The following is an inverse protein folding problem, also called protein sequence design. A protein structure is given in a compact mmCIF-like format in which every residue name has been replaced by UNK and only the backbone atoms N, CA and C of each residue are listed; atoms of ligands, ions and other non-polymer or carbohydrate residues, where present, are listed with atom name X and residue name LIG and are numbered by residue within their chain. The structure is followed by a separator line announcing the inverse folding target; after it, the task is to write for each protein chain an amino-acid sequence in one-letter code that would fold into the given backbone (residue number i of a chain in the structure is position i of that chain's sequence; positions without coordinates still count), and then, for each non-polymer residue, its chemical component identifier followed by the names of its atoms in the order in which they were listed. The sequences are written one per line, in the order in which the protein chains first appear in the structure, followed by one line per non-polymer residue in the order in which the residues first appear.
data_IF_914404735245
#
_entry.id   IF_914404735245
#
_cell.length_a   1.000
_cell.length_b   1.000
_cell.length_c   1.000
_cell.angle_alpha   90.00
_cell.angle_beta   90.00
_cell.angle_gamma   90.00
#
_symmetry.space_group_name_H-M   'P 1'
#
loop_
_entity.id
_entity.type
_entity.pdbx_description
1 polymer ?
#
# COMPACT_ATOMS: atom_id res chain seq x y z
N UNK A 1 -17.02 34.81 -23.40
CA UNK A 1 -16.19 34.97 -21.28
C UNK A 1 -17.44 34.07 -20.49
N UNK A 2 -15.98 32.82 -19.88
CA UNK A 2 -16.74 31.80 -18.95
C UNK A 2 -17.08 33.11 -17.62
N UNK A 3 -18.04 32.61 -17.16
CA UNK A 3 -18.98 33.48 -15.45
C UNK A 3 -17.34 33.13 -14.54
N UNK A 4 -16.58 32.46 -14.94
CA UNK A 4 -15.47 32.21 -13.81
C UNK A 4 -14.28 33.79 -14.22
N UNK A 5 -14.37 33.38 -15.73
CA UNK A 5 -13.28 34.66 -15.92
C UNK A 5 -13.86 36.00 -15.89
N UNK A 6 -15.54 36.22 -15.72
CA UNK A 6 -15.95 37.13 -15.03
C UNK A 6 -15.50 37.32 -13.74
N UNK A 7 -15.78 36.22 -12.61
CA UNK A 7 -15.36 36.87 -11.41
C UNK A 7 -14.10 37.15 -11.26
N UNK A 8 -13.35 36.47 -11.89
CA UNK A 8 -11.60 36.87 -11.76
C UNK A 8 -11.19 38.67 -12.40
N UNK A 9 -12.08 39.34 -13.22
CA UNK A 9 -11.94 40.14 -13.40
C UNK A 9 -12.91 41.73 -13.01
N UNK A 10 -13.63 41.19 -12.19
CA UNK A 10 -14.69 42.18 -11.96
C UNK A 10 -14.16 42.49 -10.08
N UNK A 11 -13.33 41.77 -9.24
CA UNK A 11 -13.18 42.22 -7.60
C UNK A 11 -11.94 42.79 -7.60
N UNK A 12 -11.88 43.89 -7.26
CA UNK A 12 -10.36 44.27 -6.69
C UNK A 12 -9.84 43.61 -5.57
N UNK A 13 -8.79 43.01 -6.26
CA UNK A 13 -8.06 42.16 -5.61
C UNK A 13 -7.26 42.43 -4.48
N UNK A 14 -7.30 42.18 -3.47
CA UNK A 14 -6.24 43.04 -2.72
C UNK A 14 -5.27 42.13 -3.04
N UNK A 15 -3.62 42.67 -2.64
CA UNK A 15 -2.85 42.44 -2.43
C UNK A 15 -2.48 41.29 -1.77
N UNK A 16 -1.47 40.20 -1.97
CA UNK A 16 -0.96 39.19 -1.38
C UNK A 16 -0.70 39.24 -0.07
N UNK A 17 0.23 40.61 -0.41
CA UNK A 17 1.13 41.59 1.21
C UNK A 17 -0.12 41.83 1.99
N UNK A 18 -0.97 42.06 1.98
CA UNK A 18 -1.99 42.80 2.50
C UNK A 18 -2.78 41.45 3.75
N UNK A 19 -2.01 39.90 3.34
CA UNK A 19 -2.99 39.28 4.29
C UNK A 19 -1.47 38.68 5.06
N UNK A 20 -2.01 38.77 6.46
CA UNK A 20 -0.83 38.47 7.58
C UNK A 20 -0.44 37.38 7.17
N UNK A 21 -1.05 36.12 6.66
CA UNK A 21 -0.10 34.50 6.28
C UNK A 21 0.83 35.01 5.43
N UNK A 22 1.41 36.30 4.33
CA UNK A 22 2.32 36.17 3.72
C UNK A 22 2.80 37.09 4.37
N UNK A 23 2.43 38.14 4.59
CA UNK A 23 3.14 39.61 5.61
C UNK A 23 3.89 39.21 6.99
N UNK A 24 3.13 38.27 7.61
CA UNK A 24 4.22 38.22 8.94
C UNK A 24 4.86 36.71 9.03
N UNK A 25 3.80 35.31 8.05
CA UNK A 25 4.57 33.68 8.53
C UNK A 25 5.42 33.70 7.39
N UNK A 26 6.95 33.16 7.81
CA UNK A 26 7.39 32.85 6.89
C UNK A 26 7.18 31.22 6.18
N UNK A 27 7.47 31.03 4.83
CA UNK A 27 7.16 30.03 4.41
C UNK A 27 7.10 28.85 5.18
N UNK A 28 7.70 27.72 6.02
CA UNK A 28 7.51 26.69 6.81
C UNK A 28 6.62 26.96 7.42
N UNK A 29 5.65 28.07 8.38
CA UNK A 29 4.74 28.15 8.93
C UNK A 29 3.69 27.78 8.26
N UNK A 30 3.56 28.89 7.16
CA UNK A 30 2.29 28.77 6.48
C UNK A 30 2.94 26.88 5.60
N UNK A 31 3.56 26.50 5.65
CA UNK A 31 3.50 24.70 5.64
C UNK A 31 2.94 24.13 6.34
N UNK A 32 3.60 24.27 7.50
CA UNK A 32 2.54 23.58 8.45
C UNK A 32 1.08 23.90 8.82
N UNK A 33 0.74 25.13 8.64
CA UNK A 33 -0.71 25.45 8.47
C UNK A 33 -1.54 24.83 7.96
N UNK A 34 -1.22 24.86 6.41
CA UNK A 34 -1.50 24.25 5.49
C UNK A 34 -1.38 22.58 5.54
N UNK A 35 -0.58 21.87 5.83
CA UNK A 35 -0.66 20.85 6.52
C UNK A 35 -1.59 20.53 7.46
N UNK A 36 -1.89 21.08 8.51
CA UNK A 36 -2.82 20.82 9.07
C UNK A 36 -4.36 21.28 8.70
N UNK A 37 -4.29 22.22 8.11
CA UNK A 37 -5.80 22.71 7.52
C UNK A 37 -6.26 21.74 6.54
N UNK A 38 -5.24 21.17 5.56
CA UNK A 38 -5.99 20.31 4.64
C UNK A 38 -5.58 18.55 4.29
N UNK A 39 -5.16 18.29 6.03
CA UNK A 39 -4.94 16.94 6.68
C UNK A 39 -6.33 16.01 5.97
N UNK A 40 -6.44 14.64 5.95
CA UNK A 40 -7.22 14.09 5.65
C UNK A 40 -8.15 13.70 6.62
N UNK A 41 -9.71 13.36 6.72
CA UNK A 41 -9.77 12.37 7.86
C UNK A 41 -11.15 11.43 7.27
N UNK A 42 -11.80 10.59 7.71
CA UNK A 42 -12.89 9.85 7.60
C UNK A 42 -13.89 10.64 6.74
N UNK A 43 -14.53 10.24 5.33
CA UNK A 43 -15.68 11.03 4.94
C UNK A 43 -17.18 11.10 6.44
N UNK A 44 -17.53 11.98 6.81
CA UNK A 44 -18.45 12.18 7.91
C UNK A 44 -19.46 12.00 7.33
N UNK A 45 -19.98 11.72 6.20
CA UNK A 45 -21.18 11.60 5.45
C UNK A 45 -21.53 10.18 5.60
N UNK A 46 -22.52 9.42 6.23
CA UNK A 46 -22.98 8.53 6.89
C UNK A 46 -23.44 7.93 5.17
N UNK A 47 -23.81 8.20 4.02
CA UNK A 47 -24.63 7.69 3.19
C UNK A 47 -22.51 7.31 2.09
N UNK A 48 -21.47 7.71 3.05
CA UNK A 48 -20.13 7.18 2.39
C UNK A 48 -19.72 6.10 3.09
N UNK A 49 -20.28 5.81 4.46
CA UNK A 49 -19.75 4.69 4.96
C UNK A 49 -19.91 3.53 4.53
N UNK A 50 -18.53 2.55 4.82
CA UNK A 50 -18.89 1.33 4.06
C UNK A 50 -19.73 0.47 4.77
N UNK A 51 -20.08 -0.19 4.45
CA UNK A 51 -21.06 -1.73 5.13
C UNK A 51 -20.28 -2.05 5.85
N UNK A 52 -20.90 -2.23 7.02
CA UNK A 52 -20.30 -2.60 8.59
C UNK A 52 -20.23 -4.43 7.57
N UNK A 53 -20.84 -4.71 7.01
CA UNK A 53 -21.35 -6.43 6.27
C UNK A 53 -19.96 -6.61 5.48
N UNK A 54 -19.14 -5.58 5.12
CA UNK A 54 -18.08 -6.09 4.11
C UNK A 54 -16.37 -6.43 5.18
N UNK A 55 -15.77 -7.22 4.20
CA UNK A 55 -14.70 -7.65 5.30
C UNK A 55 -13.34 -6.49 5.13
N UNK A 56 -14.04 -5.29 4.35
CA UNK A 56 -12.94 -4.43 4.58
C UNK A 56 -13.24 -3.10 5.52
N UNK A 57 -14.54 -3.04 6.08
CA UNK A 57 -14.83 -2.05 6.92
C UNK A 57 -14.28 -2.55 7.90
N UNK A 58 -13.76 -1.62 8.75
CA UNK A 58 -12.81 -1.09 9.95
C UNK A 58 -12.61 -0.33 10.93
N UNK A 59 -12.68 -0.20 12.34
CA UNK A 59 -12.25 1.15 12.87
C UNK A 59 -11.44 2.05 12.20
N UNK A 60 -10.13 1.67 12.05
CA UNK A 60 -9.41 2.57 11.31
C UNK A 60 -9.92 2.79 10.05
N UNK A 61 -10.79 2.02 9.63
CA UNK A 61 -10.49 2.20 7.52
C UNK A 61 -12.37 2.36 7.43
N UNK A 62 -13.43 2.87 8.25
CA UNK A 62 -14.54 2.67 8.17
C UNK A 62 -15.27 3.43 6.84
N UNK A 63 -14.61 4.19 6.27
CA UNK A 63 -14.93 5.35 5.19
C UNK A 63 -13.80 5.44 4.05
N UNK A 64 -14.58 6.38 3.04
CA UNK A 64 -12.86 6.81 2.56
C UNK A 64 -12.65 7.94 3.19
N UNK A 65 -11.12 8.44 2.77
CA UNK A 65 -11.00 9.51 3.15
C UNK A 65 -10.97 10.89 2.68
N UNK A 66 -11.19 12.15 2.89
CA UNK A 66 -11.28 13.11 2.44
C UNK A 66 -11.18 14.22 3.15
N UNK A 67 -10.82 15.36 2.35
CA UNK A 67 -10.10 16.56 2.87
C UNK A 67 -10.89 18.32 2.89
N UNK A 68 -10.72 19.28 3.58
CA UNK A 68 -11.14 20.26 3.51
C UNK A 68 -10.82 21.28 2.65
N UNK A 69 -11.23 21.33 1.64
CA UNK A 69 -10.39 22.35 0.13
C UNK A 69 -10.86 23.62 0.42
N UNK A 70 -11.32 23.97 1.10
CA UNK A 70 -12.46 25.56 1.00
C UNK A 70 -10.65 26.30 1.02
N UNK A 71 -9.96 25.92 1.73
CA UNK A 71 -8.90 26.77 1.65
C UNK A 71 -8.45 27.42 0.72
N UNK A 72 -8.20 26.20 -0.08
CA UNK A 72 -7.59 26.41 -1.66
C UNK A 72 -8.34 27.40 -2.78
N UNK A 73 -9.64 27.85 -2.08
CA UNK A 73 -10.59 29.01 -3.09
C UNK A 73 -10.16 30.10 -2.74
N UNK A 74 -9.15 30.12 -1.82
CA UNK A 74 -9.38 31.71 -0.65
C UNK A 74 -8.64 32.68 -1.78
N UNK A 75 -7.27 32.46 -2.12
CA UNK A 75 -6.52 33.02 -3.17
C UNK A 75 -5.80 32.02 -4.06
N UNK A 76 -5.19 33.04 -5.01
CA UNK A 76 -4.12 32.31 -6.18
C UNK A 76 -3.12 31.89 -5.47
N UNK A 77 -2.35 32.18 -4.43
CA UNK A 77 -0.73 32.30 -3.76
C UNK A 77 -1.31 30.77 -2.85
N UNK A 78 -1.97 30.56 -2.08
CA UNK A 78 -2.69 29.39 -1.35
C UNK A 78 -2.94 28.53 -2.29
N UNK A 79 -3.45 28.20 -2.78
CA UNK A 79 -3.70 27.57 -4.52
C UNK A 79 -2.54 27.04 -4.90
N UNK A 80 -1.56 27.53 -5.28
CA UNK A 80 0.01 27.93 -5.93
C UNK A 80 0.85 26.66 -4.80
N UNK A 81 0.68 26.80 -3.71
CA UNK A 81 1.51 26.76 -2.78
C UNK A 81 1.17 25.40 -1.95
N UNK A 82 0.31 24.98 -2.35
CA UNK A 82 -0.61 23.91 -1.22
C UNK A 82 -1.88 22.72 -2.36
N UNK A 83 -1.94 23.32 -3.22
CA UNK A 83 -3.31 22.81 -4.03
C UNK A 83 -2.70 20.81 -4.09
N UNK A 84 -1.95 20.70 -4.42
CA UNK A 84 -1.47 19.40 -4.27
C UNK A 84 -1.78 18.71 -2.83
N UNK A 85 -1.24 19.17 -1.94
CA UNK A 85 -1.87 18.83 0.44
C UNK A 85 -2.57 17.98 0.11
N UNK A 86 -3.55 17.88 -0.44
CA UNK A 86 -5.11 17.19 0.05
C UNK A 86 -4.62 15.53 -0.59
N UNK A 87 -4.11 15.45 -1.79
CA UNK A 87 -3.61 14.14 -2.20
C UNK A 87 -2.05 13.57 -1.42
N UNK A 88 -1.04 14.68 -1.35
CA UNK A 88 -0.10 14.06 -0.84
C UNK A 88 -0.03 13.49 0.79
N UNK A 89 -0.99 14.40 1.69
CA UNK A 89 -1.43 14.14 2.86
C UNK A 89 -2.20 12.92 3.40
N UNK A 90 -2.87 13.27 2.31
CA UNK A 90 -3.57 11.62 2.72
C UNK A 90 -3.14 10.78 2.73
N UNK A 91 -3.86 9.74 3.85
CA UNK A 91 -2.86 8.27 3.52
C UNK A 91 -3.70 7.61 1.93
N UNK A 92 -2.77 7.51 1.19
CA UNK A 92 -3.15 6.67 -0.29
C UNK A 92 -3.29 5.38 0.03
N UNK A 93 -4.96 4.79 -0.10
CA UNK A 93 -4.99 3.21 0.07
C UNK A 93 -4.81 3.00 -1.49
N UNK A 94 -4.15 1.37 -1.53
CA UNK A 94 -4.15 0.33 -2.71
C UNK A 94 -4.67 -0.99 -1.99
N UNK A 95 -5.65 -1.59 -3.16
CA UNK A 95 -6.18 -3.19 -2.62
C UNK A 95 -5.87 -3.89 -3.49
N UNK A 96 -4.92 -4.58 -2.65
CA UNK A 96 -4.25 -5.96 -3.54
C UNK A 96 -4.77 -6.86 -3.60
N UNK A 97 -6.27 -6.89 -3.98
CA UNK A 97 -7.34 -8.31 -3.62
C UNK A 97 -8.37 -8.09 -4.31
N UNK A 98 -8.96 -9.50 -4.83
CA UNK A 98 -10.05 -10.09 -5.67
C UNK A 98 -10.75 -8.42 -4.96
N UNK A 99 -11.04 -8.16 -6.58
CA UNK A 99 -12.45 -6.84 -6.28
C UNK A 99 -13.41 -6.68 -5.23
N UNK A 100 -14.14 -8.33 -4.61
CA UNK A 100 -15.37 -8.32 -3.80
C UNK A 100 -14.77 -8.12 -2.27
N UNK A 101 -13.50 -8.04 -2.04
CA UNK A 101 -12.74 -7.45 -1.09
C UNK A 101 -12.01 -6.26 -0.91
N UNK A 102 -12.30 -5.28 -1.85
CA UNK A 102 -12.09 -3.52 -1.85
C UNK A 102 -13.34 -3.01 -1.99
N UNK A 103 -13.09 -1.24 -1.16
CA UNK A 103 -14.81 -0.58 -1.43
C UNK A 103 -14.94 -0.80 -2.74
N UNK A 104 -16.04 -0.64 -3.15
CA UNK A 104 -16.76 -0.31 -4.39
C UNK A 104 -16.62 0.73 -5.26
N UNK A 105 -15.93 1.01 -6.08
CA UNK A 105 -15.46 2.04 -6.94
C UNK A 105 -14.44 2.17 -6.84
N UNK A 106 -13.56 1.31 -6.21
CA UNK A 106 -11.89 1.74 -6.08
C UNK A 106 -11.33 1.47 -7.47
N UNK A 107 -10.43 1.89 -7.63
CA UNK A 107 -9.92 2.57 -9.00
C UNK A 107 -8.15 2.29 -8.84
N UNK A 108 -7.30 1.37 -9.01
CA UNK A 108 -5.84 1.59 -9.32
C UNK A 108 -5.48 2.49 -10.35
N UNK A 109 -5.79 3.16 -11.00
CA UNK A 109 -5.74 3.39 -12.22
C UNK A 109 -5.20 5.23 -11.53
N UNK A 110 -7.02 5.65 -10.86
CA UNK A 110 -6.56 7.18 -10.02
C UNK A 110 -5.08 8.15 -9.15
N UNK A 111 -4.38 6.63 -9.03
CA UNK A 111 -2.77 6.78 -8.40
C UNK A 111 -2.29 7.39 -9.28
N UNK A 112 -2.01 6.44 -10.16
CA UNK A 112 -0.61 7.22 -11.21
C UNK A 112 -1.48 8.44 -11.82
N UNK A 113 -2.51 8.24 -12.23
CA UNK A 113 -2.84 9.72 -13.01
C UNK A 113 -2.91 10.84 -11.94
N UNK A 114 -2.93 11.10 -11.14
CA UNK A 114 -2.94 12.26 -10.15
C UNK A 114 -1.24 12.39 -9.73
N UNK A 115 -0.65 11.13 -9.71
CA UNK A 115 0.64 11.58 -9.32
C UNK A 115 1.40 12.16 -10.35
N UNK A 116 0.99 12.03 -11.58
CA UNK A 116 1.16 12.46 -13.17
C UNK A 116 0.99 14.04 -13.10
N UNK A 117 -0.27 14.48 -12.68
CA UNK A 117 -0.69 15.90 -13.20
C UNK A 117 0.19 16.67 -11.73
N UNK A 118 0.60 16.30 -10.40
CA UNK A 118 1.52 16.97 -9.86
C UNK A 118 2.43 17.12 -10.14
N UNK A 119 3.25 15.61 -10.54
CA UNK A 119 4.53 16.17 -11.26
C UNK A 119 4.33 16.72 -12.50
N UNK A 120 3.82 16.47 -13.03
CA UNK A 120 3.59 17.97 -14.20
C UNK A 120 3.64 19.23 -13.79
N UNK A 121 3.03 19.94 -12.90
CA UNK A 121 2.56 21.06 -12.51
C UNK A 121 3.85 21.20 -11.65
N UNK A 122 4.89 20.76 -11.27
CA UNK A 122 6.03 20.94 -9.83
C UNK A 122 7.33 20.68 -11.06
N UNK A 123 7.47 20.14 -11.54
CA UNK A 123 8.10 19.61 -13.35
C UNK A 123 8.93 18.88 -12.03
N UNK A 124 8.82 18.15 -11.47
CA UNK A 124 9.55 16.87 -10.67
C UNK A 124 9.31 15.59 -11.04
N UNK A 125 10.79 15.14 -10.89
CA UNK A 125 10.44 13.48 -11.53
C UNK A 125 9.70 12.37 -10.42
N UNK A 126 9.54 13.00 -9.17
CA UNK A 126 8.80 12.07 -7.71
C UNK A 126 7.66 12.46 -7.27
N UNK A 127 6.60 12.43 -7.04
CA UNK A 127 5.73 13.04 -6.20
C UNK A 127 5.77 12.17 -4.35
N UNK A 128 6.30 12.95 -3.33
CA UNK A 128 5.98 12.61 -2.46
C UNK A 128 4.46 12.68 -1.97
N UNK A 129 4.60 11.22 -0.93
CA UNK A 129 3.27 11.09 -0.30
C UNK A 129 3.24 10.97 1.12
N UNK A 130 2.90 11.14 2.17
CA UNK A 130 2.83 10.74 3.57
C UNK A 130 2.98 9.43 3.57
N UNK A 131 2.17 8.85 3.46
CA UNK A 131 1.48 7.46 3.54
C UNK A 131 1.00 6.55 2.27
N UNK A 132 1.78 5.61 1.95
CA UNK A 132 0.67 4.44 1.30
C UNK A 132 0.40 3.09 2.04
N UNK A 133 -1.11 2.90 2.48
CA UNK A 133 -1.38 1.51 2.76
C UNK A 133 -1.95 0.44 1.46
N UNK A 134 -1.82 -0.54 1.73
CA UNK A 134 -2.05 -1.39 0.91
C UNK A 134 -2.44 -2.75 1.72
N UNK A 135 -3.71 -3.16 1.44
CA UNK A 135 -4.62 -3.86 1.95
C UNK A 135 -4.16 -5.12 0.55
N UNK A 136 -3.91 -6.57 1.27
CA UNK A 136 -3.23 -7.21 0.41
C UNK A 136 -3.77 -8.85 0.84
N UNK A 137 -4.21 -9.58 -0.11
CA UNK A 137 -4.21 -10.95 -0.04
C UNK A 137 -2.91 -11.63 -0.49
N UNK A 138 -2.49 -12.75 0.85
CA UNK A 138 -1.41 -13.41 0.02
C UNK A 138 -1.04 -13.67 -1.27
N UNK A 139 -1.82 -14.40 -1.94
CA UNK A 139 -1.58 -14.60 -3.44
C UNK A 139 -1.16 -13.12 -4.32
N UNK A 140 -1.90 -12.54 -4.22
CA UNK A 140 -1.52 -10.87 -4.70
C UNK A 140 0.20 -10.93 -4.31
N UNK A 141 0.56 -11.10 -3.38
CA UNK A 141 2.19 -10.71 -2.65
C UNK A 141 3.11 -11.92 -3.76
N UNK A 142 2.33 -13.09 -3.26
CA UNK A 142 3.45 -13.79 -4.03
C UNK A 142 3.23 -13.99 -5.94
N UNK A 143 2.21 -12.90 -6.25
CA UNK A 143 2.35 -12.62 -7.58
C UNK A 143 3.30 -11.72 -7.63
N UNK A 144 3.73 -10.78 -6.75
CA UNK A 144 4.84 -9.57 -6.78
C UNK A 144 3.92 -7.97 -6.81
N UNK A 145 2.66 -8.03 -6.89
CA UNK A 145 2.04 -6.90 -7.05
C UNK A 145 2.44 -5.83 -6.04
N UNK A 146 3.30 -5.73 -5.07
CA UNK A 146 3.23 -4.95 -4.05
C UNK A 146 4.32 -4.50 -4.82
N UNK A 147 5.64 -5.35 -5.17
CA UNK A 147 6.80 -4.40 -6.21
C UNK A 147 6.13 -3.45 -7.49
N UNK A 148 5.23 -4.26 -8.14
CA UNK A 148 4.53 -3.89 -9.15
C UNK A 148 3.80 -2.28 -8.72
N UNK A 149 3.10 -2.43 -7.70
CA UNK A 149 1.94 -0.87 -7.03
C UNK A 149 3.51 0.08 -7.02
N UNK A 150 5.19 -0.38 -6.26
CA UNK A 150 6.02 0.38 -5.87
C UNK A 150 7.09 0.94 -6.96
N UNK A 151 6.67 0.32 -7.91
CA UNK A 151 7.10 0.78 -8.94
C UNK A 151 6.46 1.12 -10.04
N UNK A 152 4.78 1.87 -9.74
CA UNK A 152 4.02 2.84 -10.50
C UNK A 152 4.93 4.51 -10.21
N UNK A 153 4.79 4.97 -11.78
CA UNK A 153 5.88 5.99 -11.72
C UNK A 153 4.98 7.41 -11.26
N UNK A 154 6.24 7.87 -10.88
CA UNK A 154 6.18 9.25 -9.53
C UNK A 154 5.90 8.65 -8.39
N UNK A 155 5.61 7.70 -8.03
CA UNK A 155 5.51 7.26 -6.80
C UNK A 155 6.53 7.11 -5.68
N UNK A 156 6.62 8.11 -4.56
CA UNK A 156 7.63 8.17 -3.94
C UNK A 156 6.79 8.22 -2.20
N UNK A 157 6.71 7.59 -1.54
CA UNK A 157 5.82 7.34 -0.64
C UNK A 157 6.91 7.28 0.74
N UNK A 158 6.99 8.19 1.91
CA UNK A 158 7.62 8.01 3.37
C UNK A 158 7.54 6.86 3.98
N UNK A 159 6.25 6.62 4.28
CA UNK A 159 5.36 5.51 5.01
C UNK A 159 4.46 4.49 4.12
N UNK A 160 5.00 3.14 4.59
CA UNK A 160 4.45 1.83 3.90
C UNK A 160 3.73 1.11 4.63
N UNK A 161 2.74 0.77 4.76
CA UNK A 161 1.57 0.22 6.03
C UNK A 161 1.07 -0.97 4.80
N UNK A 162 1.73 -2.56 5.13
CA UNK A 162 1.11 -3.63 4.54
C UNK A 162 0.00 -4.15 5.30
N UNK A 163 -1.27 -4.61 5.16
CA UNK A 163 -2.18 -5.25 6.14
C UNK A 163 -2.55 -6.35 5.49
N UNK A 164 -2.59 -7.68 6.07
CA UNK A 164 -3.29 -8.76 5.69
C UNK A 164 -4.36 -8.99 6.77
N UNK A 165 -5.26 -9.19 6.24
CA UNK A 165 -6.23 -9.04 6.94
C UNK A 165 -6.75 -10.85 7.05
N UNK A 166 -7.61 -11.17 8.39
CA UNK A 166 -8.31 -12.45 8.62
C UNK A 166 -9.05 -13.26 7.57
N UNK A 167 -9.15 -12.44 6.23
CA UNK A 167 -9.78 -12.82 5.39
C UNK A 167 -8.99 -13.18 4.55
N UNK A 168 -7.53 -12.45 4.39
CA UNK A 168 -6.66 -12.23 3.14
C UNK A 168 -5.74 -13.04 2.98
N UNK A 169 -5.71 -14.10 4.66
CA UNK A 169 -4.70 -15.12 4.54
C UNK A 169 -4.83 -16.44 3.81
N UNK A 170 -4.19 -17.33 3.51
CA UNK A 170 -4.45 -18.21 2.43
C UNK A 170 -5.21 -19.25 3.28
N UNK A 171 -6.24 -20.21 2.66
CA UNK A 171 -7.16 -20.88 3.22
C UNK A 171 -7.63 -20.50 4.93
N UNK A 172 -8.11 -19.57 5.37
CA UNK A 172 -8.54 -18.94 6.27
C UNK A 172 -10.15 -19.31 6.52
N UNK A 173 -10.40 -19.44 4.99
CA UNK A 173 -11.85 -20.18 5.54
C UNK A 173 -11.89 -21.55 6.09
N UNK A 174 -10.63 -22.41 5.54
CA UNK A 174 -10.63 -23.86 6.52
C UNK A 174 -10.43 -23.59 7.63
N UNK A 175 -9.86 -22.22 8.28
CA UNK A 175 -9.38 -22.24 9.61
C UNK A 175 -7.60 -22.50 10.01
N UNK A 176 -7.18 -23.04 8.16
CA UNK A 176 -5.27 -23.22 8.24
C UNK A 176 -4.61 -22.13 9.58
N UNK A 177 -3.64 -23.47 9.77
CA UNK A 177 -2.39 -22.07 10.72
C UNK A 177 -1.99 -21.58 9.65
N UNK A 178 -1.33 -20.35 10.47
CA UNK A 178 -1.01 -19.35 9.73
C UNK A 178 0.46 -19.30 9.44
N UNK A 179 0.02 -18.47 8.01
CA UNK A 179 1.88 -18.63 7.96
C UNK A 179 1.78 -17.76 6.34
N UNK A 180 2.99 -16.86 6.53
CA UNK A 180 3.22 -15.85 5.76
C UNK A 180 5.11 -16.06 4.68
N UNK A 181 4.40 -16.45 3.67
CA UNK A 181 6.04 -16.58 2.67
C UNK A 181 6.17 -14.45 2.32
N UNK A 182 7.74 -14.88 2.78
CA UNK A 182 8.49 -13.71 2.39
C UNK A 182 9.49 -13.04 1.00
N UNK A 183 9.18 -14.12 0.29
CA UNK A 183 9.81 -14.12 -1.03
C UNK A 183 9.46 -12.85 -2.17
N UNK A 184 8.14 -12.09 -1.53
CA UNK A 184 7.75 -10.99 -1.93
C UNK A 184 8.75 -9.21 -1.63
N UNK A 185 9.69 -9.84 -0.56
CA UNK A 185 10.73 -8.74 0.27
C UNK A 185 11.53 -8.31 -0.90
N UNK A 186 12.24 -9.16 -1.70
CA UNK A 186 12.90 -8.83 -2.81
C UNK A 186 12.86 -7.91 -3.67
N UNK A 187 11.81 -8.13 -4.48
CA UNK A 187 10.63 -7.62 -5.37
C UNK A 187 10.73 -6.02 -4.94
N UNK A 188 10.09 -5.91 -3.53
CA UNK A 188 9.92 -4.66 -3.49
C UNK A 188 11.18 -3.86 -2.63
N UNK A 189 12.05 -4.55 -2.41
CA UNK A 189 13.33 -3.69 -1.73
C UNK A 189 13.93 -3.24 -3.17
N UNK A 190 13.56 -3.77 -4.55
CA UNK A 190 14.09 -3.36 -5.56
C UNK A 190 13.51 -2.39 -6.49
N UNK A 191 12.11 -2.32 -5.86
CA UNK A 191 11.04 -1.40 -6.51
C UNK A 191 11.03 -0.06 -5.47
N UNK A 192 11.48 0.10 -4.05
CA UNK A 192 11.31 0.76 -2.91
C UNK A 192 12.23 1.87 -3.26
N UNK A 193 11.30 3.40 -3.37
CA UNK A 193 11.95 4.43 -3.46
C UNK A 193 12.97 4.43 -2.12
N UNK A 194 13.96 5.43 -2.32
CA UNK A 194 14.69 5.89 -1.15
C UNK A 194 14.18 6.74 -0.31
N UNK A 195 12.91 7.20 -0.48
CA UNK A 195 11.71 8.12 0.06
C UNK A 195 11.39 7.29 1.66
N UNK A 196 11.31 5.54 1.63
CA UNK A 196 10.74 5.21 2.39
C UNK A 196 11.61 5.41 3.61
N UNK A 197 10.97 5.71 5.20
CA UNK A 197 11.67 5.74 6.43
C UNK A 197 10.55 4.84 7.28
N UNK A 198 9.42 4.10 6.78
CA UNK A 198 8.81 3.30 7.76
C UNK A 198 8.09 2.12 7.36
N UNK A 199 8.36 0.99 7.39
CA UNK A 199 6.81 0.26 6.84
C UNK A 199 6.52 -0.46 8.16
N UNK A 200 5.16 -0.89 7.93
CA UNK A 200 4.23 -1.31 8.98
C UNK A 200 4.12 -2.35 8.69
N UNK A 201 4.01 -3.51 9.12
CA UNK A 201 3.17 -4.39 8.64
C UNK A 201 2.51 -5.19 9.87
N UNK A 202 0.89 -5.29 9.47
CA UNK A 202 -0.39 -5.31 10.24
C UNK A 202 -0.41 -6.78 9.96
N UNK A 203 -0.77 -7.79 11.17
CA UNK A 203 -1.08 -8.97 10.82
C UNK A 203 -2.07 -9.17 11.63
N UNK A 204 -3.38 -9.36 10.99
CA UNK A 204 -4.94 -9.26 11.32
C UNK A 204 -5.23 -11.07 11.47
N UNK A 205 -5.69 -11.32 12.51
CA UNK A 205 -6.49 -12.54 12.42
C UNK A 205 -7.36 -12.59 13.74
N UNK A 206 -7.53 -13.76 14.45
CA UNK A 206 -9.13 -13.69 14.99
C UNK A 206 -8.33 -14.02 16.47
N UNK A 207 -9.13 -13.12 17.88
CA UNK A 207 -8.61 -13.19 19.38
C UNK A 207 -7.72 -14.85 19.66
N UNK A 208 -8.86 -15.41 19.00
CA UNK A 208 -8.50 -17.02 19.58
C UNK A 208 -7.15 -17.35 18.28
N UNK A 209 -6.53 -17.22 17.82
CA UNK A 209 -5.28 -17.33 16.79
C UNK A 209 -4.03 -16.08 17.24
N UNK A 210 -4.60 -15.08 18.28
CA UNK A 210 -3.75 -14.38 19.13
C UNK A 210 -1.87 -15.25 18.98
N UNK A 211 -2.10 -16.40 19.37
CA UNK A 211 -0.48 -16.72 19.73
C UNK A 211 0.33 -17.20 18.29
N UNK A 212 -0.89 -17.74 17.31
CA UNK A 212 -0.22 -17.94 16.06
C UNK A 212 0.71 -16.23 15.45
N UNK A 213 -0.46 -15.23 15.47
CA UNK A 213 -0.19 -14.04 15.16
C UNK A 213 1.50 -13.23 15.88
N UNK A 214 1.40 -13.42 17.03
CA UNK A 214 1.96 -13.14 18.00
C UNK A 214 4.00 -13.95 17.43
N UNK A 215 3.52 -15.03 17.33
CA UNK A 215 4.75 -15.94 17.01
C UNK A 215 4.87 -15.68 15.40
N UNK A 216 4.46 -15.73 14.52
CA UNK A 216 4.53 -14.81 13.40
C UNK A 216 5.11 -13.51 12.94
N UNK A 217 4.92 -12.48 14.24
CA UNK A 217 5.48 -11.13 14.12
C UNK A 217 6.51 -11.25 15.18
N UNK A 218 6.60 -12.57 15.79
CA UNK A 218 8.16 -11.63 16.46
C UNK A 218 9.19 -12.57 15.31
N UNK A 219 8.91 -13.75 14.27
CA UNK A 219 9.83 -14.59 13.65
C UNK A 219 10.13 -13.05 12.46
N UNK A 220 8.56 -12.23 11.91
CA UNK A 220 8.99 -11.15 11.55
C UNK A 220 10.68 -10.21 11.62
N UNK A 221 10.25 -9.74 12.96
CA UNK A 221 10.93 -8.65 13.79
C UNK A 221 12.19 -9.39 13.80
N UNK A 222 12.70 -10.42 13.60
CA UNK A 222 13.76 -11.47 13.69
C UNK A 222 14.21 -11.86 12.61
N UNK A 223 14.04 -11.83 11.45
CA UNK A 223 14.14 -12.38 10.94
C UNK A 223 14.36 -11.60 9.18
N UNK A 224 13.00 -10.68 9.41
CA UNK A 224 13.49 -9.86 7.90
C UNK A 224 13.76 -8.35 7.79
N UNK A 225 14.15 -7.89 6.71
CA UNK A 225 14.73 -6.47 7.01
C UNK A 225 14.21 -5.99 5.45
N UNK A 226 14.30 -4.76 5.21
CA UNK A 226 14.11 -4.21 3.41
C UNK A 226 15.39 -3.20 3.92
N UNK A 227 16.19 -3.46 2.68
CA UNK A 227 17.07 -2.84 1.71
C UNK A 227 16.22 -2.16 0.62
N UNK A 228 16.87 -0.89 0.74
CA UNK A 228 16.51 0.27 0.13
C UNK A 228 17.83 0.58 -0.89
N UNK A 229 17.30 1.18 -2.05
CA UNK A 229 18.39 1.11 -2.92
C UNK A 229 19.56 2.21 -2.78
N UNK A 230 19.31 3.09 -1.56
CA UNK A 230 20.15 3.85 -1.75
C UNK A 230 21.54 3.87 -0.43
N UNK A 231 21.41 1.80 -0.42
CA UNK A 231 21.75 1.12 0.99
C UNK A 231 21.29 1.15 2.33
N UNK A 232 20.26 2.03 2.80
CA UNK A 232 19.81 2.05 4.03
C UNK A 232 19.11 0.84 4.48
N UNK A 233 19.16 0.27 5.06
CA UNK A 233 18.46 -1.40 5.85
C UNK A 233 17.19 -0.87 6.72
N UNK A 234 16.63 -1.26 6.92
CA UNK A 234 15.38 -1.02 7.11
C UNK A 234 14.82 -2.45 8.39
N UNK A 235 15.22 -2.33 9.75
CA UNK A 235 14.99 -3.06 10.67
C UNK A 235 13.95 -3.31 11.51
N UNK A 236 13.22 -4.33 12.23
CA UNK A 236 12.12 -3.97 13.23
C UNK A 236 12.76 -4.20 14.96
N UNK A 237 12.25 -3.79 15.24
CA UNK A 237 12.92 -3.84 16.87
C UNK A 237 12.34 -5.18 17.49
N UNK A 238 13.28 -5.67 17.58
CA UNK A 238 13.68 -7.38 18.26
C UNK A 238 13.17 -7.50 19.72
N UNK A 239 13.15 -6.45 20.60
CA UNK A 239 12.85 -6.45 21.87
C UNK A 239 11.49 -7.16 21.98
N UNK A 240 11.45 -7.98 23.34
CA UNK A 240 10.59 -8.78 23.78
C UNK A 240 9.52 -7.80 24.21
N UNK A 241 8.30 -7.89 23.47
CA UNK A 241 6.98 -7.38 23.59
C UNK A 241 7.35 -5.42 22.70
N UNK A 242 8.26 -5.21 21.89
CA UNK A 242 7.96 -4.22 20.94
C UNK A 242 7.18 -4.24 19.98
N UNK A 243 6.58 -4.73 19.74
CA UNK A 243 5.13 -5.53 18.86
C UNK A 243 3.84 -4.83 19.29
N UNK A 244 3.43 -3.81 18.39
CA UNK A 244 2.13 -3.14 18.71
C UNK A 244 1.24 -3.83 18.34
N UNK A 245 0.43 -4.11 19.62
CA UNK A 245 -0.66 -4.78 19.59
C UNK A 245 -2.37 -4.23 19.21
N UNK A 246 -3.17 -4.32 18.48
CA UNK A 246 -4.65 -3.68 18.46
C UNK A 246 -5.42 -4.52 18.56
N UNK A 247 -6.55 -4.33 18.85
CA UNK A 247 -8.03 -5.30 18.82
C UNK A 247 -8.93 -4.40 18.53
N UNK A 248 -9.88 -4.83 17.99
CA UNK A 248 -11.23 -4.92 17.51
C UNK A 248 -12.38 -5.75 17.16
N UNK A 249 -13.85 -5.40 17.12
CA UNK A 249 -14.55 -6.28 16.99
C UNK A 249 -15.28 -5.57 15.77
N UNK A 250 -15.93 -6.69 15.25
CA UNK A 250 -16.88 -6.60 14.11
C UNK A 250 -17.78 -7.63 13.76
N UNK A 251 -18.78 -7.40 12.70
CA UNK A 251 -19.64 -8.43 12.29
C UNK A 251 -19.05 -10.02 11.77
N UNK A 252 -19.50 -10.44 12.16
CA UNK A 252 -19.86 -12.34 11.28
C UNK A 252 -20.31 -12.27 10.24
N UNK A 253 -20.66 -11.32 9.47
CA UNK A 253 -21.24 -11.50 8.26
C UNK A 253 -20.66 -10.64 7.35
N UNK A 254 -20.15 -11.80 6.25
CA UNK A 254 -19.53 -11.23 4.89
C UNK A 254 -20.25 -11.01 3.64
N UNK A 255 -20.82 -10.46 2.90
CA UNK A 255 -21.63 -10.16 1.85
C UNK A 255 -23.17 -11.22 1.83
N UNK A 256 -23.78 -10.39 3.21
CA UNK A 256 -25.19 -11.39 3.47
C UNK A 256 -25.04 -12.54 4.29
N UNK A 257 -24.04 -13.41 4.24
CA UNK A 257 -23.35 -14.49 4.94
C UNK A 257 -22.61 -14.80 6.28
N UNK A 258 -23.22 -15.54 7.28
CA UNK A 258 -22.76 -15.23 8.52
C UNK A 258 -21.63 -16.47 8.62
N UNK A 259 -20.85 -16.26 9.04
CA UNK A 259 -19.41 -16.78 9.37
C UNK A 259 -19.55 -17.31 10.67
N UNK A 260 -20.39 -17.83 11.59
CA UNK A 260 -20.66 -19.12 12.64
C UNK A 260 -19.28 -19.36 13.62
N UNK A 261 -18.48 -20.09 12.88
CA UNK A 261 -17.33 -20.09 13.24
C UNK A 261 -16.31 -19.74 14.14
N UNK A 262 -16.09 -18.26 13.93
CA UNK A 262 -15.08 -17.54 13.82
C UNK A 262 -15.74 -16.29 15.15
N UNK A 263 -16.92 -16.21 15.42
CA UNK A 263 -17.71 -15.77 16.64
C UNK A 263 -17.47 -15.97 18.01
N UNK A 264 -16.82 -15.17 18.65
CA UNK A 264 -16.42 -14.94 19.70
C UNK A 264 -18.18 -14.59 20.63
N UNK A 265 -19.12 -14.39 20.23
CA UNK A 265 -20.54 -13.94 20.15
C UNK A 265 -21.57 -13.88 19.32
N UNK A 266 -23.18 -14.52 19.60
CA UNK A 266 -23.30 -14.18 18.41
C UNK A 266 -23.49 -12.92 17.73
N UNK A 267 -23.43 -13.16 15.95
CA UNK A 267 -22.98 -11.91 15.66
C UNK A 267 -22.04 -11.22 14.92
N UNK A 268 -20.82 -11.39 16.28
CA UNK A 268 -19.62 -11.00 16.55
C UNK A 268 -18.14 -11.68 16.53
N UNK A 269 -17.32 -11.32 15.42
CA UNK A 269 -15.86 -11.49 15.47
C UNK A 269 -14.97 -10.59 16.26
N UNK A 270 -14.24 -11.12 17.34
CA UNK A 270 -12.98 -10.33 17.53
C UNK A 270 -11.86 -11.07 17.06
N UNK A 271 -11.12 -9.63 16.59
CA UNK A 271 -9.89 -8.92 15.96
C UNK A 271 -8.36 -8.97 16.56
N UNK A 272 -7.45 -9.76 16.44
CA UNK A 272 -6.34 -9.60 16.67
C UNK A 272 -5.17 -9.04 15.71
N UNK A 273 -4.39 -7.67 15.94
CA UNK A 273 -3.47 -7.19 15.00
C UNK A 273 -2.19 -6.93 15.79
N UNK A 274 -1.49 -7.41 14.91
CA UNK A 274 0.54 -7.16 15.38
C UNK A 274 0.32 -6.45 14.53
N UNK A 275 1.22 -5.42 14.93
CA UNK A 275 2.21 -4.83 13.87
C UNK A 275 3.59 -4.76 13.93
N UNK A 276 4.13 -5.36 13.23
CA UNK A 276 5.76 -4.89 13.16
C UNK A 276 6.42 -3.79 12.29
N UNK A 277 6.79 -2.97 13.07
CA UNK A 277 7.50 -1.94 12.55
C UNK A 277 9.40 -1.36 12.28
N UNK A 278 9.08 -1.54 10.40
CA UNK A 278 10.40 -1.41 10.17
C UNK A 278 10.90 -0.30 9.70
N UNK A 279 12.15 0.11 10.39
CA UNK A 279 13.18 1.99 10.61
C UNK A 279 14.55 1.76 10.49
N UNK A 280 15.22 2.82 10.12
CA UNK A 280 16.12 2.08 9.93
C UNK A 280 17.29 2.66 11.42
N UNK A 281 18.22 1.90 11.15
CA UNK A 281 19.17 1.29 12.31
C UNK A 281 19.32 2.62 12.84
N UNK A 282 19.94 3.57 12.32
CA UNK A 282 20.10 5.23 13.31
C UNK A 282 18.29 5.19 14.15
N UNK A 283 17.53 4.88 13.66
CA UNK A 283 16.29 5.33 14.69
C UNK A 283 16.04 4.59 15.48
N UNK A 284 16.56 3.02 15.59
CA UNK A 284 15.92 1.97 15.81
C UNK A 284 17.18 2.14 17.61
N UNK A 285 18.09 2.73 16.86
CA UNK A 285 19.66 2.59 18.20
C UNK A 285 19.15 3.66 18.71
N UNK A 286 18.64 5.43 18.28
CA UNK A 286 17.94 5.96 19.13
C UNK A 286 16.97 6.23 20.27
N UNK A 287 16.60 4.82 19.93
CA UNK A 287 15.65 4.52 20.92
C UNK A 287 15.75 3.05 21.80
N UNK A 288 16.47 3.14 21.63
CA UNK A 288 17.45 2.20 22.72
C UNK A 288 16.59 0.53 22.05
N UNK A 289 15.93 0.20 21.03
CA UNK A 289 15.67 -1.01 20.55
C UNK A 289 16.78 -1.69 20.07
N UNK A 290 16.28 -3.57 20.12
CA UNK A 290 16.94 -4.70 19.59
C UNK A 290 17.24 -4.85 18.51
N UNK A 291 18.00 -5.12 17.27
CA UNK A 291 18.04 -5.15 16.53
C UNK A 291 18.67 -6.78 16.31
N UNK A 292 17.56 -7.71 15.48
CA UNK A 292 17.97 -9.47 15.75
C UNK A 292 19.46 -9.53 14.84
N UNK A 293 20.26 -10.07 14.96
CA UNK A 293 21.64 -10.54 14.37
C UNK A 293 21.30 -10.98 13.36
N UNK A 294 20.25 -11.90 12.96
CA UNK A 294 20.13 -12.78 11.80
C UNK A 294 19.53 -11.61 10.68
N UNK A 295 18.31 -10.92 11.45
CA UNK A 295 18.28 -9.56 10.23
C UNK A 295 19.26 -8.90 10.00
N UNK A 296 20.41 -8.92 10.40
CA UNK A 296 21.67 -8.24 10.30
C UNK A 296 22.52 -8.77 9.18
N UNK A 297 22.51 -10.51 9.72
CA UNK A 297 23.31 -11.35 8.48
C UNK A 297 22.45 -11.39 7.32
N UNK A 298 20.65 -11.72 6.99
CA UNK A 298 20.36 -11.01 5.88
C UNK A 298 21.04 -9.97 5.22
N UNK A 299 20.65 -8.87 5.72
CA UNK A 299 20.89 -7.37 5.01
C UNK A 299 22.45 -7.89 4.43
N UNK A 300 23.42 -8.51 5.26
CA UNK A 300 24.73 -8.30 5.04
C UNK A 300 25.13 -9.38 3.42
N UNK A 301 24.20 -10.28 3.71
CA UNK A 301 24.29 -10.87 2.64
C UNK A 301 23.47 -10.62 0.88
N UNK A 302 22.63 -9.54 1.17
CA UNK A 302 21.75 -9.01 0.13
C UNK A 302 20.59 -9.20 0.05
N UNK A 303 20.21 -9.14 -1.37
CA UNK A 303 18.90 -9.64 -1.78
C UNK A 303 18.64 -10.88 -1.99
N UNK A 304 19.62 -11.51 -2.37
CA UNK A 304 19.86 -12.84 -2.23
C UNK A 304 19.50 -13.81 -1.06
N UNK A 305 19.31 -13.17 -0.05
CA UNK A 305 18.99 -13.59 1.00
C UNK A 305 17.36 -14.44 1.46
N UNK A 306 16.45 -12.85 0.69
CA UNK A 306 15.07 -12.25 0.76
C UNK A 306 14.43 -13.33 0.36
N UNK A 307 14.87 -14.61 0.26
CA UNK A 307 13.84 -15.59 -0.59
C UNK A 307 13.52 -16.80 0.23
N UNK A 308 12.58 -18.04 -0.18
CA UNK A 308 12.83 -19.36 0.50
C UNK A 308 12.48 -19.41 1.71
N UNK A 309 13.14 -20.59 2.58
CA UNK A 309 12.42 -21.11 4.15
C UNK A 309 13.39 -19.67 4.57
N UNK A 310 14.24 -18.98 4.33
CA UNK A 310 15.09 -17.92 5.16
C UNK A 310 13.99 -17.12 5.30
N UNK A 311 13.13 -16.64 4.61
CA UNK A 311 11.74 -15.46 5.10
C UNK A 311 10.62 -16.40 5.29
N UNK A 312 10.42 -17.67 4.85
CA UNK A 312 9.23 -18.25 5.29
C UNK A 312 8.44 -17.79 6.62
N UNK A 313 8.12 -17.63 6.89
CA UNK A 313 6.89 -17.41 8.58
C UNK A 313 6.08 -18.43 8.87
N UNK A 314 6.28 -19.26 9.67
CA UNK A 314 5.44 -20.55 9.96
C UNK A 314 5.41 -20.59 11.37
N UNK A 315 4.18 -21.09 12.27
CA UNK A 315 4.08 -21.67 13.39
C UNK A 315 3.91 -22.94 13.36
N UNK A 316 5.21 -23.35 13.99
CA UNK A 316 5.76 -25.16 13.99
C UNK A 316 4.86 -25.47 14.62
N UNK A 317 4.47 -26.88 14.28
CA UNK A 317 3.31 -27.50 15.19
C UNK A 317 1.73 -27.15 14.94
N UNK A 318 1.68 -26.34 14.66
CA UNK A 318 0.25 -25.51 14.52
C UNK A 318 -0.36 -26.02 13.79
N UNK A 319 -1.52 -26.85 14.26
CA UNK A 319 -2.81 -27.46 14.07
C UNK A 319 -3.69 -26.41 13.70
N UNK A 320 -4.98 -26.89 12.45
CA UNK A 320 -6.06 -26.40 12.52
C UNK A 320 -7.27 -26.32 13.72
N UNK A 321 -7.70 -25.70 14.07
CA UNK A 321 -8.25 -25.54 15.79
C UNK A 321 -9.54 -26.43 15.13
N UNK A 322 -9.78 -27.59 15.90
CA UNK A 322 -10.64 -28.19 16.08
C UNK A 322 -11.94 -27.47 16.12
N UNK A 323 -13.01 -27.20 15.10
CA UNK A 323 -14.37 -26.62 15.07
C UNK A 323 -15.07 -27.61 14.60
N UNK A 324 -16.69 -27.78 15.24
CA UNK A 324 -17.47 -28.44 14.65
C UNK A 324 -17.89 -28.02 13.58
N UNK A 325 -18.42 -28.85 12.62
CA UNK A 325 -18.76 -28.47 11.15
C UNK A 325 -19.99 -28.29 11.38
N UNK A 326 -20.98 -27.16 11.49
CA UNK A 326 -22.30 -27.25 11.39
C UNK A 326 -21.86 -27.27 9.69
N UNK A 327 -23.27 -28.02 9.22
CA UNK A 327 -23.50 -28.17 7.44
C UNK A 327 -23.32 -26.76 7.23
N UNK A 328 -22.93 -26.69 5.63
CA UNK A 328 -23.17 -25.75 5.09
C UNK A 328 -24.21 -25.85 4.30
N UNK A 329 -25.52 -24.96 4.74
CA UNK A 329 -26.77 -24.60 4.18
C UNK A 329 -26.56 -23.39 3.33
N UNK A 330 -26.32 -23.98 1.97
CA UNK A 330 -26.05 -22.97 1.07
C UNK A 330 -25.31 -24.13 -0.41
N UNK A 331 -26.71 -24.43 -1.16
CA UNK A 331 -26.37 -24.85 -2.83
C UNK A 331 -25.96 -23.51 -3.34
N UNK A 332 -24.01 -23.87 -4.09
CA UNK A 332 -24.17 -23.30 -5.51
C UNK A 332 -23.21 -24.29 -5.46
N UNK A 333 -23.59 -24.62 -6.92
CA UNK A 333 -22.37 -25.06 -8.08
C UNK A 333 -21.69 -23.74 -8.12
N UNK A 334 -20.34 -24.38 -8.22
CA UNK A 334 -19.08 -23.49 -9.00
C UNK A 334 -19.93 -23.09 -10.38
N UNK A 335 -20.24 -22.06 -10.69
CA UNK A 335 -20.34 -21.82 -11.98
C UNK A 335 -19.08 -21.27 -12.66
N UNK A 336 -18.61 -22.32 -13.37
CA UNK A 336 -17.12 -22.07 -13.96
C UNK A 336 -16.70 -20.57 -14.58
N UNK A 337 -15.96 -19.52 -13.83
CA UNK A 337 -15.30 -18.84 -14.60
C UNK A 337 -14.56 -18.70 -15.43
N UNK A 338 -15.59 -19.35 -16.93
CA UNK A 338 -14.50 -19.21 -17.89
C UNK A 338 -13.93 -18.03 -18.32
N UNK A 339 -12.18 -18.19 -18.87
CA UNK A 339 -11.82 -17.53 -20.11
C UNK A 339 -11.08 -16.09 -18.92
N UNK A 340 -9.54 -16.36 -18.65
CA UNK A 340 -8.54 -15.25 -18.57
C UNK A 340 -8.66 -14.50 -19.65
N UNK A 341 -8.56 -13.13 -19.74
CA UNK A 341 -7.91 -12.49 -21.17
C UNK A 341 -6.77 -12.21 -20.90
N UNK A 342 -6.00 -13.33 -21.38
CA UNK A 342 -4.26 -13.26 -21.77
C UNK A 342 -3.69 -11.58 -22.19
N UNK A 343 -3.73 -10.40 -21.56
CA UNK A 343 -2.89 -9.47 -21.70
C UNK A 343 -1.56 -9.67 -22.63
N UNK A 344 -1.82 -9.78 -23.85
CA UNK A 344 -0.97 -9.63 -24.86
C UNK A 344 0.89 -8.65 -24.51
N UNK A 345 1.52 -9.42 -24.17
CA UNK A 345 2.77 -8.71 -24.09
C UNK A 345 2.83 -8.24 -25.62
N UNK A 346 2.83 -6.84 -26.30
CA UNK A 346 3.27 -6.65 -27.38
C UNK A 346 4.76 -6.88 -27.29
N UNK A 347 5.25 -8.15 -27.61
CA UNK A 347 6.92 -8.33 -27.97
C UNK A 347 7.35 -7.06 -29.10
N UNK A 348 8.09 -5.96 -28.82
CA UNK A 348 8.68 -5.19 -30.53
C UNK A 348 9.97 -6.21 -31.01
N UNK A 349 10.02 -6.93 -31.85
CA UNK A 349 10.66 -7.43 -32.36
C UNK A 349 11.65 -6.82 -33.32
N UNK A 350 13.09 -7.21 -32.23
CA UNK A 350 14.46 -6.27 -32.98
C UNK A 350 14.87 -7.06 -33.98
N UNK A 351 14.61 -6.60 -35.40
CA UNK A 351 15.13 -7.16 -36.71
C UNK A 351 16.05 -6.75 -36.74
N UNK A 352 16.98 -8.02 -36.86
CA UNK A 352 19.04 -8.30 -36.69
C UNK A 352 18.37 -8.18 -38.19
N UNK A 353 19.03 -7.15 -39.12
CA UNK A 353 19.50 -6.98 -40.38
C UNK A 353 20.73 -7.45 -40.61
N UNK A 354 20.73 -9.08 -40.95
CA UNK A 354 21.87 -10.31 -41.24
C UNK A 354 22.38 -9.24 -42.88
N UNK A 355 23.97 -8.85 -42.71
CA UNK A 355 24.28 -8.30 -43.98
C UNK A 355 24.88 -9.75 -44.13
N UNK A 356 23.92 -10.34 -45.45
CA UNK A 356 24.81 -11.29 -46.36
C UNK A 356 24.97 -10.43 -47.99
N UNK A 357 26.14 -10.80 -48.52
CA UNK A 357 26.39 -10.43 -49.58
C UNK A 357 25.97 -11.51 -50.66
N UNK A 358 25.55 -11.02 -51.57
CA UNK A 358 26.05 -11.76 -52.99
C UNK A 358 25.92 -11.06 -53.87
N UNK A 359 27.25 -11.39 -55.05
CA UNK A 359 28.00 -10.72 -56.08
C UNK A 359 26.73 -10.93 -57.42
N UNK A 360 26.63 -9.30 -57.98
CA UNK A 360 26.11 -9.39 -58.81
C UNK A 360 27.17 -8.61 -60.01
N UNK A 361 28.61 -9.39 -60.42
CA UNK A 361 29.07 -8.54 -61.73
C UNK A 361 28.15 -8.58 -62.82
N UNK A 362 27.85 -7.63 -63.56
CA UNK A 362 27.68 -7.26 -64.85
C UNK A 362 28.04 -5.67 -65.08
N UNK A 363 29.02 -5.92 -66.13
CA UNK A 363 29.20 -5.11 -66.72
C UNK A 363 28.43 -4.27 -67.58
N UNK A 364 28.72 -2.95 -67.89
CA UNK A 364 28.49 -1.67 -68.72
C UNK A 364 29.49 -1.23 -69.26
N UNK A 365 29.85 -1.77 -70.66
CA UNK A 365 30.94 -0.96 -71.60
C UNK A 365 29.86 -0.41 -72.16
N UNK A 366 30.28 0.86 -72.49
CA UNK A 366 29.94 1.63 -73.43
C UNK A 366 30.21 3.26 -73.91
N UNK A 367 31.79 3.39 -73.82
CA UNK A 367 31.93 4.29 -74.96
C UNK A 367 31.67 6.11 -74.62
N UNK A 368 32.67 6.38 -74.56
CA UNK A 368 33.19 7.91 -74.90
C UNK A 368 32.82 9.33 -73.83
#
# INVERSE_FOLDING_TARGET
MSRAQQLLHAGHTASQHKSPLYSKLPGEVRDQIFAFALADYPDPDPAKQYDSMTCYARPSYFAPRTSDTQLLRTCRAVYKECWHLPFALREQTAWLTNPDRAPKGYDSGQLQLTLKQIADFHGSEKVEIRSLRVFAQMFMMEESRMAQLLSVPFLNPREITLTIRHADWWYWENDQPLSFNGDWIKGVCEAMSSSVQQIHIELESLERKKEQVDELAKRMARRWCFVRADGVVLYADATDGATKVSRWSGTSTWHGRRWIRDEAEPGRIDYYVATVSFRPEVVLERIGATISETARNHARRGLDCMHGERVMLDVPGAEAMEYEYLPYVGSHTYEEYEEYEEYEEDEEEEEEQDDEDEDDEENEDEYE
#
